data_IF_417631736176
#
_entry.id   IF_417631736176
#
_cell.length_a   1.000
_cell.length_b   1.000
_cell.length_c   1.000
_cell.angle_alpha   90.00
_cell.angle_beta   90.00
_cell.angle_gamma   90.00
#
_symmetry.space_group_name_H-M   'P 1'
#
loop_
_entity.id
_entity.type
_entity.pdbx_description
1 polymer ?
#
# COMPACT_ATOMS: atom_id res chain seq x y z
N UNK A 1 -2.89 -4.49 23.33
CA UNK A 1 -3.29 -3.75 22.15
C UNK A 1 -4.74 -4.33 22.38
N UNK A 2 -5.13 -5.01 23.18
CA UNK A 2 -7.19 -5.20 22.94
C UNK A 2 -7.80 -4.13 23.35
N UNK A 3 -6.77 -3.27 23.92
CA UNK A 3 -7.63 -1.57 24.44
C UNK A 3 -7.68 -0.67 23.23
N UNK A 4 -6.53 -0.78 22.12
CA UNK A 4 -6.59 -0.23 20.63
C UNK A 4 -7.92 -0.64 20.18
N UNK A 5 -8.21 -2.17 19.62
CA UNK A 5 -9.09 -2.40 19.29
C UNK A 5 -10.37 -2.29 19.78
N UNK A 6 -10.82 -1.93 20.85
CA UNK A 6 -12.03 -1.63 21.71
C UNK A 6 -12.37 0.04 20.75
N UNK A 7 -10.93 0.56 21.41
CA UNK A 7 -11.16 2.48 21.09
C UNK A 7 -11.39 2.45 19.55
N UNK A 8 -10.90 1.55 18.47
CA UNK A 8 -11.08 1.78 16.91
C UNK A 8 -12.49 1.34 16.61
N UNK A 9 -12.91 0.41 17.33
CA UNK A 9 -14.60 0.05 17.10
C UNK A 9 -15.32 1.29 17.45
N UNK A 10 -15.39 1.74 18.33
CA UNK A 10 -16.44 3.06 18.78
C UNK A 10 -15.67 3.91 18.26
N UNK A 11 -14.50 4.61 17.66
CA UNK A 11 -14.22 5.71 17.00
C UNK A 11 -14.96 5.32 15.22
N UNK A 12 -14.80 4.29 15.12
CA UNK A 12 -15.21 3.70 13.34
C UNK A 12 -16.65 3.96 13.75
N UNK A 13 -17.35 3.61 14.48
CA UNK A 13 -19.05 3.79 14.64
C UNK A 13 -19.32 5.37 14.80
N UNK A 14 -18.86 6.21 15.70
CA UNK A 14 -18.75 7.65 15.53
C UNK A 14 -18.86 8.24 14.53
N UNK A 15 -17.74 7.83 13.94
CA UNK A 15 -17.23 8.38 12.39
C UNK A 15 -18.04 7.98 11.45
N UNK A 16 -18.80 6.94 11.43
CA UNK A 16 -19.89 6.80 10.58
C UNK A 16 -20.99 7.85 10.81
N UNK A 17 -21.11 7.75 12.00
CA UNK A 17 -22.59 9.07 11.94
C UNK A 17 -22.19 10.13 11.96
N UNK A 18 -21.13 10.92 12.25
CA UNK A 18 -20.94 12.26 12.25
C UNK A 18 -19.51 12.81 11.45
N UNK A 19 -19.61 13.21 10.57
CA UNK A 19 -19.12 13.96 9.17
C UNK A 19 -18.12 14.65 9.94
N UNK A 20 -17.77 15.44 10.59
CA UNK A 20 -17.14 16.41 11.40
C UNK A 20 -16.11 16.17 12.13
N UNK A 21 -16.71 14.96 13.32
CA UNK A 21 -15.62 14.03 13.72
C UNK A 21 -15.14 13.42 12.77
N UNK A 22 -15.43 12.19 11.65
CA UNK A 22 -14.55 12.10 10.92
C UNK A 22 -13.88 12.71 10.44
N UNK A 23 -13.72 13.74 10.09
CA UNK A 23 -13.09 15.30 9.25
C UNK A 23 -11.06 15.05 10.35
N UNK A 24 -12.20 15.27 11.22
CA UNK A 24 -11.07 15.34 12.61
C UNK A 24 -10.10 14.32 12.79
N UNK A 25 -10.99 13.10 13.35
CA UNK A 25 -10.02 11.74 12.92
C UNK A 25 -9.15 11.36 12.06
N UNK A 26 -9.91 11.72 11.34
CA UNK A 26 -8.93 11.25 9.57
C UNK A 26 -7.70 12.25 9.76
N UNK A 27 -7.46 14.26 9.93
CA UNK A 27 -6.89 14.67 10.19
C UNK A 27 -5.74 14.07 10.93
N UNK A 28 -5.81 13.48 12.21
CA UNK A 28 -4.48 12.99 13.21
C UNK A 28 -4.20 11.55 12.98
N UNK A 29 -5.09 10.71 12.06
CA UNK A 29 -5.23 9.10 12.09
C UNK A 29 -4.07 9.11 10.62
N UNK A 30 -4.61 9.72 9.77
CA UNK A 30 -4.41 9.55 8.87
C UNK A 30 -3.96 11.32 7.68
N UNK A 31 -2.64 11.98 8.45
CA UNK A 31 -2.98 13.33 7.93
C UNK A 31 -2.33 13.12 6.28
N UNK A 32 -2.21 14.35 5.58
CA UNK A 32 -2.18 14.53 4.18
C UNK A 32 -0.83 14.96 3.59
N UNK A 33 0.34 14.99 5.22
CA UNK A 33 1.60 14.80 4.83
C UNK A 33 1.81 13.47 5.62
N UNK A 34 2.86 13.20 5.20
CA UNK A 34 3.23 11.56 5.67
C UNK A 34 4.78 11.28 5.70
N UNK A 35 5.84 11.17 6.21
CA UNK A 35 7.17 10.99 6.35
C UNK A 35 6.88 9.21 5.35
N UNK A 36 6.88 8.98 4.14
CA UNK A 36 6.75 7.96 3.59
C UNK A 36 7.96 7.21 2.86
N UNK A 37 8.95 8.07 3.21
CA UNK A 37 10.55 7.09 3.34
C UNK A 37 10.66 6.37 4.09
N UNK A 38 9.91 5.72 4.98
CA UNK A 38 9.49 4.39 6.21
C UNK A 38 8.99 4.14 6.15
N UNK A 39 8.95 2.66 6.41
CA UNK A 39 7.59 1.64 6.52
C UNK A 39 6.64 2.69 7.41
N UNK A 40 5.21 2.43 6.87
CA UNK A 40 4.31 3.24 7.61
C UNK A 40 3.78 2.40 8.98
N UNK A 41 4.13 1.03 9.10
CA UNK A 41 4.05 -0.11 10.10
C UNK A 41 4.79 0.89 11.30
N UNK A 42 6.09 1.59 11.24
CA UNK A 42 7.53 1.30 11.98
C UNK A 42 7.00 2.98 13.06
N UNK A 43 7.04 3.27 13.81
CA UNK A 43 7.36 4.35 14.50
C UNK A 43 6.35 4.05 15.50
N UNK A 44 6.36 5.23 16.35
CA UNK A 44 5.70 5.87 18.02
C UNK A 44 4.23 6.23 17.59
N UNK A 45 4.11 6.67 16.06
CA UNK A 45 2.85 7.56 15.70
C UNK A 45 1.13 6.64 16.14
N UNK A 46 0.00 7.37 16.29
CA UNK A 46 -0.90 7.05 16.41
C UNK A 46 -1.21 6.49 15.18
N UNK A 47 -0.99 6.60 13.84
CA UNK A 47 -1.23 6.12 12.66
C UNK A 47 0.04 4.73 12.27
N UNK A 48 1.57 4.91 13.05
CA UNK A 48 1.94 3.26 12.94
C UNK A 48 1.78 2.61 14.06
N UNK A 49 1.02 2.77 15.38
CA UNK A 49 0.00 1.96 16.27
C UNK A 49 -1.11 0.96 14.90
N UNK A 50 -1.84 1.71 14.36
CA UNK A 50 -3.20 1.47 13.33
C UNK A 50 -3.01 0.65 12.40
N UNK A 51 -2.04 1.30 11.69
CA UNK A 51 -1.36 0.16 10.84
C UNK A 51 -0.49 -1.03 10.84
N UNK A 52 0.38 -0.84 12.30
CA UNK A 52 0.42 -2.24 12.71
C UNK A 52 -0.47 -3.56 13.23
N UNK A 53 -1.72 -2.68 13.85
CA UNK A 53 -2.91 -2.99 13.90
C UNK A 53 -3.04 -4.14 12.41
N UNK A 54 -2.89 -3.87 11.51
CA UNK A 54 -3.38 -4.26 10.71
C UNK A 54 -3.23 -6.14 10.27
N UNK A 55 -1.61 -6.15 10.44
CA UNK A 55 -1.24 -7.05 10.14
C UNK A 55 -1.22 -7.97 11.83
N UNK A 56 -1.58 -7.61 12.75
CA UNK A 56 -1.94 -8.59 13.79
C UNK A 56 -2.43 -9.76 14.23
N UNK A 57 -2.06 -10.46 14.17
CA UNK A 57 -2.23 -12.16 14.35
C UNK A 57 -3.97 -12.21 14.87
N UNK A 58 -4.22 -11.40 15.21
CA UNK A 58 -5.70 -11.16 16.47
C UNK A 58 -6.78 -10.80 15.18
N UNK A 59 -7.78 -11.73 14.69
CA UNK A 59 -8.48 -11.21 13.55
C UNK A 59 -8.89 -10.07 14.46
N UNK A 60 -9.54 -9.89 15.58
CA UNK A 60 -10.30 -8.76 16.50
C UNK A 60 -9.44 -7.20 16.22
N UNK A 61 -8.55 -7.61 16.33
CA UNK A 61 -7.26 -6.06 16.06
C UNK A 61 -7.59 -6.08 15.10
N UNK A 62 -6.74 -6.67 13.84
CA UNK A 62 -6.88 -6.55 12.47
C UNK A 62 -8.42 -5.52 11.92
N UNK A 63 -9.36 -6.85 12.34
CA UNK A 63 -10.92 -6.21 11.97
C UNK A 63 -11.07 -4.68 12.27
N UNK A 64 -10.93 -4.58 13.48
CA UNK A 64 -11.30 -3.12 14.23
C UNK A 64 -10.61 -1.69 13.94
N UNK A 65 -8.64 -2.26 13.64
CA UNK A 65 -7.75 -1.37 12.64
C UNK A 65 -8.40 -0.77 11.43
N UNK A 66 -8.71 -1.84 10.70
CA UNK A 66 -9.21 -2.03 9.37
C UNK A 66 -10.44 -1.08 9.19
N UNK A 67 -11.53 -1.03 9.87
CA UNK A 67 -12.73 -0.82 9.69
C UNK A 67 -12.19 0.79 9.82
N UNK A 68 -11.74 1.01 11.28
CA UNK A 68 -11.56 2.22 11.63
C UNK A 68 -11.34 3.10 9.96
N UNK A 69 -9.86 2.33 9.64
CA UNK A 69 -9.03 3.43 8.40
C UNK A 69 -10.25 3.45 7.23
N UNK A 70 -11.02 2.29 6.81
CA UNK A 70 -12.09 2.07 6.25
C UNK A 70 -13.01 2.99 5.98
N UNK A 71 -13.40 3.29 7.09
CA UNK A 71 -14.64 4.55 7.75
C UNK A 71 -13.67 5.71 7.06
N UNK A 72 -12.55 6.15 8.14
CA UNK A 72 -12.14 7.21 7.60
C UNK A 72 -11.45 7.61 6.17
N UNK A 73 -11.90 6.81 5.72
CA UNK A 73 -11.41 6.60 3.90
C UNK A 73 -12.81 6.69 3.15
N UNK A 74 -13.88 6.97 3.78
CA UNK A 74 -14.95 7.16 3.13
C UNK A 74 -15.79 5.84 2.69
N UNK A 75 -15.28 4.61 3.04
CA UNK A 75 -15.61 3.02 2.64
C UNK A 75 -14.82 3.04 0.78
N UNK A 76 -13.84 3.56 0.76
CA UNK A 76 -13.41 3.65 -0.43
C UNK A 76 -12.14 2.97 -0.19
N UNK A 77 -11.98 1.66 -1.10
CA UNK A 77 -10.52 0.60 -0.38
C UNK A 77 -9.55 1.72 -1.33
N UNK A 78 -9.37 2.22 -2.35
CA UNK A 78 -8.56 2.70 -3.21
C UNK A 78 -7.70 3.33 -2.19
N UNK A 79 -8.51 4.40 -1.78
CA UNK A 79 -7.91 5.71 -0.68
C UNK A 79 -7.99 4.97 0.47
N UNK A 80 -8.11 3.69 0.66
CA UNK A 80 -7.57 3.16 1.86
C UNK A 80 -5.87 2.63 1.51
N UNK A 81 -5.58 1.83 0.47
CA UNK A 81 -4.66 1.12 -0.07
C UNK A 81 -3.44 2.60 -0.10
N UNK A 82 -3.95 3.88 -0.45
CA UNK A 82 -3.07 4.85 -1.17
C UNK A 82 -2.42 5.36 0.45
N UNK A 83 -3.41 5.01 1.92
CA UNK A 83 -3.03 5.59 2.57
C UNK A 83 -2.53 4.54 3.49
N UNK A 84 -2.61 3.52 3.49
CA UNK A 84 -1.45 2.03 4.18
C UNK A 84 -0.80 1.49 3.43
N UNK A 85 -0.94 1.33 2.27
CA UNK A 85 -0.57 0.59 1.18
C UNK A 85 -1.26 -1.18 0.96
N UNK A 86 -1.44 -1.44 0.16
CA UNK A 86 -2.05 -2.94 -0.26
C UNK A 86 -1.30 -3.72 0.63
N UNK A 87 0.20 -4.05 1.04
CA UNK A 87 0.11 -5.38 1.72
C UNK A 87 -0.01 -5.34 2.70
N UNK A 88 -0.35 -3.91 4.06
CA UNK A 88 -0.81 -4.07 4.98
C UNK A 88 -2.33 -4.00 5.35
N UNK A 89 -2.98 -3.62 3.96
CA UNK A 89 -4.68 -3.66 3.87
C UNK A 89 -5.10 -5.53 3.88
N UNK A 90 -4.08 -6.23 2.90
CA UNK A 90 -4.33 -6.98 1.71
C UNK A 90 -5.42 -8.17 3.42
N UNK A 91 -4.89 -8.45 4.67
CA UNK A 91 -5.15 -9.05 5.26
C UNK A 91 -7.11 -8.38 5.66
N UNK A 92 -6.96 -6.85 5.87
CA UNK A 92 -8.69 -7.09 6.26
C UNK A 92 -9.48 -7.32 5.00
N UNK A 93 -8.80 -6.58 3.79
CA UNK A 93 -9.47 -6.16 2.51
C UNK A 93 -9.92 -8.43 2.46
N UNK A 94 -9.18 -9.06 2.25
CA UNK A 94 -9.20 -10.64 2.20
C UNK A 94 -10.48 -10.86 2.55
N UNK A 95 -10.66 -10.82 4.44
CA UNK A 95 -11.84 -10.88 5.22
C UNK A 95 -13.08 -10.37 4.86
N UNK A 96 -12.81 -9.83 4.34
CA UNK A 96 -14.17 -8.53 3.94
C UNK A 96 -14.60 -8.92 2.53
N UNK A 97 -13.67 -9.06 1.81
CA UNK A 97 -14.21 -9.62 0.24
C UNK A 97 -13.76 -8.36 -0.76
N UNK A 98 -13.33 -7.69 -0.07
CA UNK A 98 -13.09 -6.15 -0.64
C UNK A 98 -11.88 -6.10 -1.89
N UNK A 99 -11.23 -7.41 -1.92
CA UNK A 99 -9.87 -7.78 -3.38
C UNK A 99 -10.32 -7.49 -4.26
N UNK A 100 -11.30 -7.74 -4.87
CA UNK A 100 -11.88 -7.51 -6.48
C UNK A 100 -12.05 -5.43 -6.88
N UNK A 101 -12.34 -4.89 -5.90
CA UNK A 101 -12.03 -3.39 -5.93
C UNK A 101 -10.93 -2.39 -6.06
N UNK A 102 -9.49 -3.39 -5.55
CA UNK A 102 -8.21 -2.84 -5.64
C UNK A 102 -7.45 -3.14 -7.28
N UNK A 103 -8.70 -3.84 -8.32
CA UNK A 103 -8.34 -3.66 -10.21
C UNK A 103 -8.29 -2.38 -10.19
N UNK A 104 -8.50 -1.12 -9.81
CA UNK A 104 -8.73 0.66 -10.78
C UNK A 104 -7.51 0.74 -10.12
N UNK A 105 -6.76 1.63 -10.91
CA UNK A 105 -5.50 2.37 -10.71
C UNK A 105 -5.91 3.70 -10.16
N UNK A 106 -5.49 3.80 -9.04
CA UNK A 106 -5.84 5.28 -8.25
C UNK A 106 -5.75 6.42 -9.27
N UNK A 107 -6.73 7.43 -9.16
CA UNK A 107 -6.17 8.41 -9.99
C UNK A 107 -6.10 9.84 -9.48
N UNK A 108 -5.05 10.13 -8.87
CA UNK A 108 -4.89 11.22 -8.06
C UNK A 108 -5.75 12.29 -8.32
N UNK A 109 -6.16 12.82 -9.25
CA UNK A 109 -7.15 14.19 -9.65
C UNK A 109 -8.86 13.55 -9.07
N UNK A 110 -9.28 12.46 -9.68
CA UNK A 110 -10.33 11.82 -9.47
C UNK A 110 -10.81 11.40 -8.08
N UNK A 111 -10.21 10.70 -7.58
CA UNK A 111 -10.52 10.46 -5.79
C UNK A 111 -10.93 10.64 -5.36
N UNK A 112 -9.96 12.08 -5.18
CA UNK A 112 -9.81 12.81 -4.12
C UNK A 112 -10.76 13.96 -3.84
N UNK A 113 -11.52 14.45 -2.26
CA UNK A 113 -12.42 15.31 -2.73
C UNK A 113 -11.43 16.49 -2.48
N UNK A 114 -11.99 17.84 -3.03
CA UNK A 114 -10.92 18.82 -3.33
C UNK A 114 -10.38 19.17 -1.40
N UNK A 115 -10.67 18.91 -0.11
CA UNK A 115 -10.38 18.79 1.26
C UNK A 115 -9.08 17.68 1.49
N UNK A 116 -8.78 17.20 0.67
CA UNK A 116 -8.14 15.81 0.64
C UNK A 116 -6.73 16.03 -0.63
N UNK A 117 -6.47 17.31 -1.06
CA UNK A 117 -4.89 16.90 -1.19
C UNK A 117 -4.06 16.30 -0.44
N UNK A 118 -3.54 15.29 -1.10
CA UNK A 118 -2.49 14.45 -0.67
C UNK A 118 -1.09 14.83 -1.07
N UNK A 119 -0.19 15.64 -0.74
CA UNK A 119 0.96 16.27 -1.16
C UNK A 119 1.74 14.96 -1.35
N UNK A 120 2.30 14.08 -2.29
CA UNK A 120 3.21 13.49 -2.94
C UNK A 120 4.52 14.29 -2.41
N UNK A 121 5.54 13.87 -1.48
CA UNK A 121 7.26 14.65 -1.91
C UNK A 121 7.51 14.66 -3.46
N UNK A 122 7.46 15.55 -3.64
CA UNK A 122 8.42 16.04 -5.38
C UNK A 122 9.82 16.13 -4.96
N UNK A 123 10.82 15.34 -5.70
CA UNK A 123 12.40 15.76 -5.20
C UNK A 123 12.75 16.83 -5.86
N UNK A 124 13.88 17.52 -5.66
CA UNK A 124 14.21 18.79 -6.11
C UNK A 124 14.96 18.90 -7.31
N UNK A 125 14.28 17.86 -8.08
CA UNK A 125 13.84 18.18 -9.45
C UNK A 125 12.38 17.94 -10.11
N UNK A 126 11.43 18.14 -9.49
CA UNK A 126 10.47 18.54 -9.27
C UNK A 126 9.85 17.17 -10.40
N UNK A 127 10.39 15.89 -9.92
CA UNK A 127 9.69 14.53 -10.37
C UNK A 127 9.02 13.66 -8.88
N UNK A 128 8.12 13.35 -9.21
CA UNK A 128 7.31 12.53 -8.55
C UNK A 128 8.03 11.46 -8.21
N UNK A 129 8.42 11.41 -6.87
CA UNK A 129 9.44 9.99 -6.35
C UNK A 129 8.15 8.92 -6.61
N UNK A 130 8.90 7.52 -7.26
CA UNK A 130 7.95 6.54 -7.55
C UNK A 130 7.31 6.07 -5.90
N UNK A 131 6.08 6.10 -6.40
CA UNK A 131 4.87 5.69 -4.92
C UNK A 131 4.71 4.00 -4.99
N UNK A 132 5.03 3.29 -4.38
CA UNK A 132 5.23 1.93 -4.08
C UNK A 132 3.58 1.71 -3.70
N UNK A 133 2.51 1.34 -4.92
CA UNK A 133 1.22 1.00 -3.39
C UNK A 133 0.94 -0.67 -3.24
N UNK A 134 1.98 -1.25 -2.86
CA UNK A 134 2.14 -2.36 -2.15
C UNK A 134 2.42 -2.08 -0.61
N UNK A 135 3.69 -1.29 -0.86
CA UNK A 135 4.31 -1.24 0.69
C UNK A 135 3.43 0.31 1.36
N UNK A 136 2.82 1.55 0.23
CA UNK A 136 2.56 2.47 0.65
C UNK A 136 3.68 3.65 0.98
N UNK A 137 4.45 3.02 0.46
CA UNK A 137 6.07 3.96 0.99
C UNK A 137 6.23 4.57 -1.09
N UNK A 138 7.36 5.66 -0.55
CA UNK A 138 8.14 6.06 -1.47
C UNK A 138 9.16 5.47 -1.43
N UNK A 139 9.58 4.66 -2.50
CA UNK A 139 11.28 4.03 -2.86
C UNK A 139 12.20 4.96 -3.09
N UNK A 140 13.00 5.55 -2.37
CA UNK A 140 14.29 6.40 -2.88
C UNK A 140 14.71 5.30 -4.32
N UNK A 141 14.07 5.97 -5.49
CA UNK A 141 14.82 5.92 -6.85
C UNK A 141 16.20 5.39 -7.06
N UNK A 142 16.37 4.06 -7.02
CA UNK A 142 17.34 3.53 -7.33
C UNK A 142 17.01 2.16 -7.63
N UNK A 143 16.10 1.80 -9.02
CA UNK A 143 16.51 0.61 -9.27
C UNK A 143 17.53 0.56 -10.28
N UNK A 144 18.63 0.07 -9.57
CA UNK A 144 20.30 -0.03 -10.07
C UNK A 144 19.52 -1.22 -10.92
N UNK A 145 20.37 -0.49 -12.23
CA UNK A 145 19.99 -1.76 -13.54
C UNK A 145 21.11 -2.94 -12.71
N UNK A 146 19.80 -3.92 -13.12
CA UNK A 146 20.62 -5.21 -12.50
C UNK A 146 22.02 -5.62 -13.27
N UNK A 147 22.49 -5.24 -13.99
CA UNK A 147 23.44 -5.21 -14.92
C UNK A 147 24.78 -4.42 -14.92
N UNK A 148 24.29 -3.15 -14.03
CA UNK A 148 25.18 -2.38 -13.28
C UNK A 148 26.06 -2.68 -12.66
N UNK A 149 27.54 -3.09 -13.31
CA UNK A 149 28.72 -3.41 -12.44
C UNK A 149 28.75 -4.79 -12.13
N UNK A 150 28.42 -5.60 -14.07
CA UNK A 150 28.44 -6.96 -14.10
C UNK A 150 29.62 -6.81 -15.06
N UNK A 151 30.63 -7.82 -15.50
CA UNK A 151 31.42 -7.79 -15.98
C UNK A 151 30.84 -8.01 -17.50
N UNK A 152 31.61 -8.57 -18.58
CA UNK A 152 30.57 -8.52 -19.78
C UNK A 152 30.31 -10.48 -19.97
N UNK A 153 31.18 -11.19 -19.23
CA UNK A 153 30.99 -12.54 -18.87
C UNK A 153 30.01 -13.24 -17.75
N UNK A 154 30.15 -11.96 -16.38
CA UNK A 154 28.96 -12.33 -15.74
C UNK A 154 27.80 -12.10 -16.70
N UNK A 155 27.50 -10.82 -17.15
CA UNK A 155 26.14 -10.86 -17.86
C UNK A 155 25.73 -11.86 -18.55
N UNK A 156 26.82 -12.74 -19.86
CA UNK A 156 26.12 -13.70 -20.30
C UNK A 156 25.70 -15.02 -19.44
N UNK A 157 26.72 -15.41 -18.37
CA UNK A 157 26.10 -16.51 -17.51
C UNK A 157 25.06 -15.89 -16.90
N UNK A 158 24.40 -14.74 -16.41
CA UNK A 158 23.37 -14.29 -15.92
C UNK A 158 22.14 -14.75 -17.39
N UNK A 159 22.22 -13.99 -18.45
CA UNK A 159 21.25 -14.13 -19.85
C UNK A 159 21.15 -15.99 -19.92
N UNK A 160 21.83 -16.95 -19.34
CA UNK A 160 22.17 -18.42 -19.88
C UNK A 160 21.04 -18.64 -18.75
N UNK A 161 21.51 -18.33 -17.93
CA UNK A 161 20.55 -19.02 -16.39
C UNK A 161 19.11 -18.36 -16.49
N UNK A 162 18.85 -17.21 -17.07
CA UNK A 162 17.35 -16.95 -17.35
C UNK A 162 16.70 -17.60 -18.70
N UNK A 163 17.25 -17.72 -19.56
CA UNK A 163 17.07 -18.60 -20.62
C UNK A 163 16.58 -20.09 -20.45
N UNK A 164 17.52 -20.57 -19.52
CA UNK A 164 17.16 -21.99 -19.13
C UNK A 164 15.78 -21.87 -17.95
N UNK A 165 15.97 -21.23 -16.96
CA UNK A 165 14.61 -20.93 -16.62
C UNK A 165 13.11 -20.68 -17.55
N UNK A 166 13.42 -19.76 -18.39
CA UNK A 166 11.98 -19.31 -19.48
C UNK A 166 11.93 -21.03 -20.22
N UNK A 167 12.69 -21.59 -20.39
CA UNK A 167 12.55 -23.19 -20.58
C UNK A 167 11.75 -24.18 -20.06
N UNK A 168 12.37 -23.65 -18.62
CA UNK A 168 12.07 -24.36 -17.44
C UNK A 168 10.70 -24.19 -17.45
N UNK A 169 10.15 -22.77 -17.15
CA UNK A 169 8.63 -22.20 -16.90
C UNK A 169 7.69 -22.67 -18.48
N UNK A 170 8.09 -22.83 -19.42
CA UNK A 170 7.56 -23.00 -20.47
C UNK A 170 7.00 -24.92 -20.35
N UNK A 171 8.48 -25.61 -19.94
CA UNK A 171 8.27 -27.19 -20.24
C UNK A 171 6.99 -27.02 -19.18
N UNK A 172 6.92 -26.38 -17.69
CA UNK A 172 6.24 -26.76 -17.12
C UNK A 172 4.35 -26.48 -17.42
N UNK A 173 4.17 -25.57 -17.84
CA UNK A 173 3.24 -24.89 -19.04
C UNK A 173 2.45 -23.90 -18.26
N UNK A 174 3.18 -22.88 -17.45
CA UNK A 174 3.27 -22.05 -16.54
C UNK A 174 3.03 -20.91 -17.56
N UNK A 175 4.18 -20.78 -18.43
CA UNK A 175 3.96 -19.74 -19.59
C UNK A 175 4.24 -20.01 -21.04
N UNK A 176 3.51 -19.59 -21.54
CA UNK A 176 3.00 -19.76 -23.30
C UNK A 176 3.74 -18.57 -24.07
N UNK A 177 4.64 -18.38 -24.03
CA UNK A 177 5.33 -17.26 -25.16
C UNK A 177 4.63 -17.74 -26.47
N UNK A 178 3.23 -16.33 -26.83
CA UNK A 178 2.76 -15.88 -27.82
C UNK A 178 4.02 -15.36 -28.68
N UNK A 179 4.86 -15.79 -29.37
CA UNK A 179 5.26 -15.26 -30.44
C UNK A 179 4.88 -15.11 -31.50
N UNK A 180 4.24 -13.32 -31.56
CA UNK A 180 3.44 -13.07 -32.62
C UNK A 180 4.64 -12.61 -33.83
N UNK A 181 4.15 -13.68 -35.22
CA UNK A 181 5.42 -13.74 -36.18
C UNK A 181 4.94 -12.26 -36.93
#
# INVERSE_FOLDING_TARGET
MQSISVCCSVLSALCDTDYTLRKQIRREVLPSKINRDIPLHVGDSLKALIVRGLSSIQDVVKTNAGGLIYTLCKKNVNRMNFHVGFGNAAGFLMENGLMSETQKPYSFSGDLSPDEEVILEEDKTGKVKAYDAISGTIKATVKEDPLEGLTDEERKMEEEKLLDLMAKLEKTGMLKMTVNK
#
